data_IF_341870676647
#
_entry.id   IF_341870676647
#
_cell.length_a   1.000
_cell.length_b   1.000
_cell.length_c   1.000
_cell.angle_alpha   90.00
_cell.angle_beta   90.00
_cell.angle_gamma   90.00
#
_symmetry.space_group_name_H-M   'P 1'
#
loop_
_entity.id
_entity.type
_entity.pdbx_description
1 polymer ?
#
# COMPACT_ATOMS: atom_id res chain seq x y z
N UNK A 1 6.79 5.76 22.45
CA UNK A 1 6.14 4.98 21.44
C UNK A 1 5.03 4.00 21.31
N UNK A 2 3.96 3.79 22.87
CA UNK A 2 2.55 3.50 22.72
C UNK A 2 1.64 4.24 21.92
N UNK A 3 1.58 5.31 21.26
CA UNK A 3 0.96 6.50 21.08
C UNK A 3 0.63 5.58 19.11
N UNK A 4 2.08 5.43 18.65
CA UNK A 4 1.77 4.77 17.39
C UNK A 4 1.48 3.84 16.79
N UNK A 5 1.30 2.83 17.73
CA UNK A 5 0.42 1.20 17.96
C UNK A 5 -0.95 1.57 17.45
N UNK A 6 -1.14 2.95 18.84
CA UNK A 6 -2.45 3.09 18.72
C UNK A 6 -3.10 3.63 17.65
N UNK A 7 -2.30 4.68 16.97
CA UNK A 7 -3.00 5.31 16.18
C UNK A 7 -2.97 4.46 14.81
N UNK A 8 -2.14 3.62 14.56
CA UNK A 8 -1.99 2.73 13.63
C UNK A 8 -3.56 1.34 13.87
N UNK A 9 -3.85 1.37 14.80
CA UNK A 9 -5.02 0.57 15.17
C UNK A 9 -6.12 1.72 14.59
N UNK A 10 -6.55 2.82 15.45
CA UNK A 10 -7.54 3.72 14.60
C UNK A 10 -7.72 3.66 13.10
N UNK A 11 -6.66 4.15 12.47
CA UNK A 11 -6.31 4.00 11.04
C UNK A 11 -6.70 2.73 10.94
N UNK A 12 -6.73 1.82 11.32
CA UNK A 12 -7.18 0.21 10.81
C UNK A 12 -9.27 0.19 11.00
N UNK A 13 -9.53 0.92 12.19
CA UNK A 13 -10.76 0.87 12.15
C UNK A 13 -11.75 2.20 11.08
N UNK A 14 -10.68 3.13 10.76
CA UNK A 14 -11.64 4.03 9.71
C UNK A 14 -11.16 3.66 8.67
N UNK A 15 -10.61 2.60 7.87
CA UNK A 15 -10.57 2.01 6.72
C UNK A 15 -11.48 1.00 6.53
N UNK A 16 -11.81 0.41 7.54
CA UNK A 16 -12.81 -0.60 7.87
C UNK A 16 -14.10 -0.35 7.86
N UNK A 17 -14.25 1.35 8.60
CA UNK A 17 -15.52 1.99 8.63
C UNK A 17 -16.12 2.64 7.23
N UNK A 18 -14.64 3.10 6.69
CA UNK A 18 -15.06 4.05 5.39
C UNK A 18 -15.68 2.68 4.36
N UNK A 19 -14.88 1.82 4.07
CA UNK A 19 -15.49 0.50 3.33
C UNK A 19 -16.73 0.19 3.41
N UNK A 20 -16.66 0.16 4.67
CA UNK A 20 -18.28 -0.24 4.47
C UNK A 20 -19.51 0.59 4.79
N UNK A 21 -19.30 1.61 5.12
CA UNK A 21 -20.20 2.66 4.98
C UNK A 21 -20.40 2.57 3.71
N UNK A 22 -19.21 2.80 2.73
CA UNK A 22 -19.14 2.45 1.20
C UNK A 22 -19.85 1.84 0.59
N UNK A 23 -19.93 0.28 0.96
CA UNK A 23 -20.70 -0.69 0.38
C UNK A 23 -21.95 -0.25 0.58
N UNK A 24 -22.64 -0.48 1.92
CA UNK A 24 -23.49 -0.24 2.15
C UNK A 24 -24.07 1.36 1.22
N UNK A 25 -23.50 2.35 0.93
CA UNK A 25 -24.02 3.36 -0.01
C UNK A 25 -24.16 3.03 -1.39
N UNK A 26 -23.42 2.43 -1.59
CA UNK A 26 -23.51 2.14 -3.01
C UNK A 26 -24.30 0.65 -3.33
N UNK A 27 -25.15 -0.36 -1.97
CA UNK A 27 -26.14 -0.95 -1.96
C UNK A 27 -27.37 -0.44 -1.92
N UNK A 28 -27.51 0.90 -1.79
CA UNK A 28 -28.46 2.20 -1.25
C UNK A 28 -28.72 1.73 0.22
N UNK A 29 -28.17 0.81 1.20
CA UNK A 29 -28.69 0.72 2.04
C UNK A 29 -29.87 2.02 2.26
N UNK A 30 -31.21 1.89 2.71
CA UNK A 30 -32.13 2.99 3.58
C UNK A 30 -31.48 3.20 4.96
N UNK A 31 -30.71 2.67 5.64
CA UNK A 31 -30.10 2.79 6.88
C UNK A 31 -29.43 3.88 6.98
N UNK A 32 -28.15 3.86 6.73
CA UNK A 32 -26.92 4.37 5.95
C UNK A 32 -27.14 6.24 6.07
N UNK A 33 -27.01 7.34 7.16
CA UNK A 33 -27.05 8.43 6.88
C UNK A 33 -25.63 8.71 5.95
N UNK A 34 -25.89 9.34 4.89
CA UNK A 34 -24.52 9.73 4.33
C UNK A 34 -25.13 11.05 3.79
N UNK A 35 -24.20 11.91 3.63
CA UNK A 35 -24.18 13.58 3.17
C UNK A 35 -23.44 14.06 3.32
N UNK A 36 -23.12 15.64 2.82
CA UNK A 36 -21.80 16.16 2.74
C UNK A 36 -22.00 17.56 3.60
N UNK A 37 -20.41 17.34 4.58
CA UNK A 37 -20.71 18.18 5.30
C UNK A 37 -20.86 19.71 5.46
N UNK A 38 -21.34 20.48 3.92
CA UNK A 38 -21.38 21.84 3.92
C UNK A 38 -23.10 21.90 3.09
N UNK A 39 -23.72 20.54 2.95
CA UNK A 39 -25.14 20.54 2.54
C UNK A 39 -24.67 20.39 1.15
N UNK A 40 -24.25 21.04 0.40
CA UNK A 40 -23.61 20.82 -1.05
C UNK A 40 -24.29 19.66 -1.88
N UNK A 41 -25.27 19.82 -2.56
CA UNK A 41 -26.00 18.59 -3.35
C UNK A 41 -24.81 17.95 -3.79
N UNK A 42 -25.07 16.71 -3.91
CA UNK A 42 -24.24 15.56 -4.97
C UNK A 42 -24.95 14.56 -5.48
N UNK A 43 -24.48 14.06 -7.01
CA UNK A 43 -25.00 13.36 -7.79
C UNK A 43 -25.16 11.92 -6.89
N UNK A 44 -25.89 11.04 -6.32
CA UNK A 44 -25.89 10.45 -5.61
C UNK A 44 -25.80 9.06 -6.45
N UNK A 45 -26.93 9.41 -7.92
CA UNK A 45 -27.11 8.26 -8.88
C UNK A 45 -25.92 8.41 -9.70
N UNK A 46 -24.58 8.90 -9.84
CA UNK A 46 -23.09 8.83 -10.71
C UNK A 46 -22.61 8.16 -10.21
N UNK A 47 -22.81 7.33 -8.60
CA UNK A 47 -21.85 6.36 -8.20
C UNK A 47 -23.24 5.46 -8.14
N UNK A 48 -24.37 4.81 -8.13
CA UNK A 48 -25.12 3.56 -7.66
C UNK A 48 -26.02 3.32 -8.77
N UNK A 49 -25.65 3.93 -10.22
CA UNK A 49 -26.25 3.78 -11.36
C UNK A 49 -25.57 2.61 -11.39
N UNK A 50 -26.41 2.18 -12.95
CA UNK A 50 -26.13 0.64 -13.61
C UNK A 50 -25.84 1.33 -14.82
N UNK A 51 -24.73 0.58 -15.42
CA UNK A 51 -24.30 0.40 -16.71
C UNK A 51 -25.42 0.12 -17.56
N UNK A 52 -25.27 0.23 -18.99
CA UNK A 52 -25.97 -0.62 -19.80
C UNK A 52 -26.39 -2.03 -19.59
N UNK A 53 -25.64 -2.70 -19.52
CA UNK A 53 -25.56 -3.98 -19.13
C UNK A 53 -25.97 -4.89 -17.39
N UNK A 54 -26.61 -3.46 -16.88
CA UNK A 54 -27.55 -3.95 -15.12
C UNK A 54 -26.44 -4.15 -14.75
N UNK A 55 -25.16 -3.62 -14.48
CA UNK A 55 -24.14 -3.80 -13.71
C UNK A 55 -23.77 -2.70 -13.18
N UNK A 56 -23.94 -2.34 -11.32
CA UNK A 56 -22.85 -1.46 -11.10
C UNK A 56 -22.03 -0.52 -11.73
N UNK A 57 -21.95 0.78 -11.95
CA UNK A 57 -20.56 1.36 -12.24
C UNK A 57 -19.54 1.52 -11.53
N UNK A 58 -19.62 1.52 -9.85
CA UNK A 58 -18.81 0.95 -9.30
C UNK A 58 -18.55 0.05 -8.44
N UNK A 59 -17.63 -1.03 -8.88
CA UNK A 59 -17.41 -2.42 -8.35
C UNK A 59 -16.81 -1.81 -6.25
N UNK A 60 -17.32 -2.41 -5.90
CA UNK A 60 -16.67 -2.54 -4.53
C UNK A 60 -16.60 -3.95 -3.64
N UNK A 61 -17.30 -5.01 -4.18
CA UNK A 61 -16.89 -6.30 -3.98
C UNK A 61 -16.17 -7.25 -4.58
N UNK A 62 -14.99 -6.75 -5.58
CA UNK A 62 -13.84 -7.12 -5.99
C UNK A 62 -12.65 -6.05 -6.38
N UNK A 63 -11.60 -6.73 -6.77
CA UNK A 63 -10.46 -5.74 -7.53
C UNK A 63 -9.95 -4.33 -6.33
N UNK A 64 -10.19 -4.73 -5.07
CA UNK A 64 -10.20 -3.34 -4.30
C UNK A 64 -8.50 -3.18 -3.91
N UNK A 65 -8.20 -2.20 -4.43
CA UNK A 65 -6.99 -1.49 -3.98
C UNK A 65 -6.50 -0.11 -2.79
N UNK A 66 -5.97 -0.91 -2.29
CA UNK A 66 -5.23 0.34 -1.17
C UNK A 66 -4.09 0.40 -1.30
N UNK A 67 -4.03 2.20 -1.27
CA UNK A 67 -3.06 3.02 -1.21
C UNK A 67 -2.57 3.65 0.21
N UNK A 68 -0.95 4.16 0.21
CA UNK A 68 -1.24 4.66 1.52
C UNK A 68 0.31 5.88 1.29
N UNK A 69 0.72 6.49 1.64
CA UNK A 69 1.86 7.48 2.15
C UNK A 69 2.71 7.41 3.13
N UNK A 70 3.73 7.13 3.36
CA UNK A 70 4.26 7.29 5.08
C UNK A 70 4.03 6.28 6.09
N UNK A 71 3.06 7.19 6.94
CA UNK A 71 1.84 5.93 7.98
C UNK A 71 1.25 5.26 6.92
N UNK A 72 0.49 6.06 6.00
CA UNK A 72 -0.52 5.14 5.37
C UNK A 72 0.07 4.42 4.23
N UNK A 73 1.28 3.78 4.62
CA UNK A 73 1.65 2.73 3.73
C UNK A 73 2.04 1.32 4.71
N UNK A 74 2.48 1.80 6.33
CA UNK A 74 2.44 1.24 7.35
C UNK A 74 0.83 0.58 7.54
N UNK A 75 -0.06 1.58 7.44
CA UNK A 75 -1.68 1.16 8.11
C UNK A 75 -2.13 -0.04 6.55
N UNK A 76 -2.03 0.31 5.43
CA UNK A 76 -1.74 -1.03 4.19
C UNK A 76 -1.15 -2.41 4.54
N UNK A 77 0.41 -2.41 4.84
CA UNK A 77 0.86 -3.72 5.29
C UNK A 77 0.15 -4.22 6.67
N UNK A 78 -0.55 -2.87 7.56
CA UNK A 78 -1.38 -3.87 9.03
C UNK A 78 -2.82 -4.32 8.03
N UNK A 79 -3.09 -3.93 7.56
CA UNK A 79 -4.65 -4.42 7.28
C UNK A 79 -4.21 -5.95 6.55
N UNK A 80 -2.74 -6.20 5.41
CA UNK A 80 -2.64 -7.41 4.72
C UNK A 80 -2.35 -8.10 5.73
N UNK A 81 -1.82 -7.95 7.14
CA UNK A 81 -1.36 -8.74 8.14
C UNK A 81 -2.24 -8.99 9.20
N UNK A 82 -3.40 -8.69 9.11
CA UNK A 82 -4.34 -8.76 10.30
C UNK A 82 -5.28 -9.07 9.78
N UNK A 83 -6.08 -9.79 10.75
CA UNK A 83 -7.99 -10.12 10.59
C UNK A 83 -9.01 -8.86 10.24
N UNK A 84 -9.83 -8.69 9.95
CA UNK A 84 -10.92 -7.82 9.93
C UNK A 84 -11.35 -7.54 11.49
N UNK A 85 -11.38 -7.24 11.76
CA UNK A 85 -11.89 -6.02 12.91
C UNK A 85 -13.51 -6.86 13.18
N UNK A 86 -13.90 -7.11 14.45
CA UNK A 86 -15.21 -7.96 14.83
C UNK A 86 -16.20 -6.86 14.49
N UNK A 87 -17.15 -7.06 13.56
CA UNK A 87 -18.43 -6.90 13.30
C UNK A 87 -17.99 -6.04 11.58
N UNK A 88 -16.80 -6.49 10.91
CA UNK A 88 -16.30 -6.21 9.58
C UNK A 88 -16.35 -7.26 8.88
N UNK A 89 -16.30 -7.48 7.62
CA UNK A 89 -16.23 -8.17 6.66
C UNK A 89 -14.61 -7.70 6.18
N UNK A 90 -13.44 -9.13 5.56
CA UNK A 90 -12.29 -8.77 4.70
C UNK A 90 -13.16 -7.64 3.40
N UNK A 91 -11.96 -6.59 3.41
CA UNK A 91 -11.33 -6.20 1.86
C UNK A 91 -11.32 -7.02 0.89
N UNK A 92 -12.02 -7.14 -0.10
CA UNK A 92 -11.30 -7.85 -1.33
C UNK A 92 -9.97 -7.22 -1.86
N UNK A 93 -9.11 -7.14 -1.67
CA UNK A 93 -8.00 -6.30 -1.95
C UNK A 93 -6.94 -7.12 -2.87
N UNK A 94 -6.86 -6.43 -3.91
CA UNK A 94 -6.53 -7.40 -5.09
C UNK A 94 -4.98 -6.81 -5.33
N UNK A 95 -4.63 -5.33 -5.04
CA UNK A 95 -3.69 -4.79 -5.41
C UNK A 95 -3.67 -3.39 -4.35
N UNK A 96 -1.91 -3.26 -4.28
CA UNK A 96 -1.59 -2.10 -3.14
C UNK A 96 -0.32 -1.55 -3.34
N UNK A 97 -0.44 -0.07 -3.04
CA UNK A 97 0.54 0.82 -3.78
C UNK A 97 0.73 1.96 -2.55
N UNK A 98 1.89 1.50 -2.05
CA UNK A 98 3.03 1.85 -1.02
C UNK A 98 3.73 2.83 -1.17
N UNK A 99 3.40 4.20 -0.63
CA UNK A 99 4.15 5.43 -0.95
C UNK A 99 5.34 5.62 -0.06
N UNK A 100 6.44 4.97 0.11
CA UNK A 100 7.26 5.56 1.07
C UNK A 100 7.05 5.51 2.39
N UNK A 101 7.19 4.20 3.19
CA UNK A 101 6.75 3.92 3.93
C UNK A 101 7.27 4.08 5.43
N UNK A 102 6.57 4.83 6.17
CA UNK A 102 7.37 4.68 7.57
C UNK A 102 6.96 3.84 8.34
N UNK A 103 7.54 3.04 8.64
CA UNK A 103 8.08 1.79 9.18
C UNK A 103 8.06 1.68 11.13
N UNK A 104 8.06 2.85 11.28
CA UNK A 104 8.37 2.83 13.26
C UNK A 104 7.16 2.34 13.64
N UNK A 105 6.26 2.56 13.25
CA UNK A 105 5.00 2.15 13.79
C UNK A 105 4.52 0.74 13.76
N UNK A 106 5.16 -0.29 12.75
CA UNK A 106 5.09 -1.59 12.66
C UNK A 106 5.96 -2.62 13.78
N UNK A 107 5.54 -3.34 14.15
CA UNK A 107 5.96 -3.89 15.52
C UNK A 107 7.28 -4.71 14.76
N UNK A 108 8.33 -5.10 15.88
CA UNK A 108 9.56 -5.71 15.36
C UNK A 108 9.30 -7.74 16.25
N UNK A 109 9.38 -8.75 15.42
CA UNK A 109 9.39 -8.90 14.07
C UNK A 109 8.38 -8.29 13.03
N UNK A 110 8.43 -8.09 11.58
CA UNK A 110 7.49 -7.12 11.18
C UNK A 110 6.35 -8.36 10.84
N UNK A 111 5.37 -7.09 10.30
CA UNK A 111 3.98 -7.96 9.84
C UNK A 111 4.24 -9.34 8.86
N UNK A 112 3.26 -10.33 8.61
CA UNK A 112 3.58 -11.23 7.42
C UNK A 112 2.30 -11.14 6.69
N UNK A 113 2.38 -11.60 5.98
CA UNK A 113 1.09 -11.69 4.93
C UNK A 113 0.04 -12.91 5.68
N UNK A 114 -0.91 -12.40 5.86
CA UNK A 114 -2.65 -13.24 6.08
C UNK A 114 -2.32 -14.48 5.05
N UNK A 115 -2.05 -15.67 5.69
CA UNK A 115 -2.36 -17.13 4.62
C UNK A 115 -4.00 -16.62 4.22
N UNK A 116 -3.91 -17.23 3.27
CA UNK A 116 -5.46 -16.91 2.17
C UNK A 116 -6.22 -18.01 3.22
N UNK A 117 -7.14 -17.82 3.76
CA UNK A 117 -9.01 -17.98 4.06
C UNK A 117 -9.52 -17.88 2.54
N UNK A 118 -9.78 -18.89 2.35
CA UNK A 118 -10.75 -18.98 0.76
C UNK A 118 -12.06 -18.65 1.37
N UNK A 119 -13.12 -17.70 0.25
CA UNK A 119 -13.87 -16.55 0.36
C UNK A 119 -15.02 -17.55 1.28
N UNK A 120 -14.91 -17.39 2.87
CA UNK A 120 -16.29 -17.57 3.69
C UNK A 120 -17.78 -17.76 3.16
N UNK A 121 -18.52 -18.45 2.50
CA UNK A 121 -19.42 -18.08 1.92
C UNK A 121 -19.82 -18.29 2.96
N UNK A 122 -21.15 -17.08 3.76
CA UNK A 122 -22.01 -16.90 4.99
C UNK A 122 -22.99 -17.86 5.01
N UNK A 123 -22.69 -19.26 5.96
CA UNK A 123 -23.52 -20.03 6.36
C UNK A 123 -23.66 -19.82 7.92
N UNK A 124 -24.05 -19.09 8.29
CA UNK A 124 -24.39 -18.79 9.78
C UNK A 124 -25.07 -20.19 10.27
N UNK A 125 -23.66 -20.22 11.27
CA UNK A 125 -23.78 -21.60 11.98
C UNK A 125 -23.14 -21.13 13.52
N UNK A 126 -24.34 -21.07 14.63
CA UNK A 126 -24.44 -20.15 15.79
C UNK A 126 -23.27 -21.72 16.79
N UNK A 127 -22.16 -21.38 17.63
CA UNK A 127 -22.08 -22.44 18.47
C UNK A 127 -20.58 -22.03 18.94
N UNK A 128 -20.59 -21.48 20.32
CA UNK A 128 -18.91 -21.02 21.38
C UNK A 128 -18.44 -22.04 21.30
N UNK A 129 -17.06 -22.20 20.75
CA UNK A 129 -16.43 -22.68 21.94
C UNK A 129 -14.69 -22.32 21.58
N UNK A 130 -14.28 -20.80 21.99
CA UNK A 130 -13.72 -20.75 23.07
C UNK A 130 -11.91 -21.14 22.58
N UNK A 131 -11.27 -20.06 22.26
CA UNK A 131 -10.16 -19.26 22.97
C UNK A 131 -8.97 -20.64 23.53
N UNK A 132 -8.17 -20.55 22.97
CA UNK A 132 -6.58 -21.05 22.82
C UNK A 132 -5.59 -20.59 21.97
N UNK A 133 -4.78 -19.65 22.60
CA UNK A 133 -3.84 -18.78 21.97
C UNK A 133 -2.77 -20.11 21.77
N UNK A 134 -1.72 -20.43 20.67
CA UNK A 134 -0.71 -21.72 20.94
C UNK A 134 0.28 -20.52 20.12
N UNK A 135 1.35 -20.16 20.92
CA UNK A 135 3.04 -20.39 19.61
C UNK A 135 3.08 -21.62 19.19
N UNK A 136 3.11 -21.86 18.32
CA UNK A 136 4.57 -23.22 18.10
C UNK A 136 4.98 -22.91 16.56
N UNK A 137 6.38 -23.31 15.85
CA UNK A 137 7.06 -23.00 15.24
C UNK A 137 6.26 -23.69 14.14
N UNK A 138 6.10 -22.96 12.71
CA UNK A 138 5.60 -24.16 11.78
C UNK A 138 7.36 -24.50 10.86
N UNK A 139 6.86 -26.78 11.76
CA UNK A 139 7.67 -26.91 10.42
C UNK A 139 7.81 -27.33 8.75
N UNK A 140 8.89 -26.96 8.35
CA UNK A 140 8.84 -27.29 7.32
C UNK A 140 8.27 -28.28 6.63
N UNK A 141 7.98 -28.47 5.70
CA UNK A 141 7.08 -29.26 4.51
C UNK A 141 7.90 -28.72 3.01
N UNK A 142 8.69 -29.92 2.86
CA UNK A 142 9.23 -29.63 1.26
C UNK A 142 8.34 -30.49 0.24
N UNK A 143 7.81 -29.28 -0.97
CA UNK A 143 7.51 -30.41 -1.33
C UNK A 143 7.39 -29.18 -2.94
N UNK A 144 7.85 -30.41 -3.89
CA UNK A 144 8.56 -30.17 -5.10
C UNK A 144 7.55 -30.16 -6.23
N UNK A 145 7.67 -29.26 -6.89
CA UNK A 145 7.04 -29.65 -8.87
C UNK A 145 5.66 -29.38 -8.80
N UNK A 146 4.92 -28.30 -9.16
CA UNK A 146 3.73 -27.62 -9.95
C UNK A 146 3.71 -26.72 -10.17
N UNK A 147 4.23 -26.71 -11.56
CA UNK A 147 3.97 -25.29 -12.66
C UNK A 147 2.77 -25.24 -13.38
N UNK A 148 1.76 -24.70 -12.40
CA UNK A 148 0.34 -24.06 -12.61
C UNK A 148 -0.37 -23.76 -11.68
N UNK A 149 -0.49 -22.17 -12.35
CA UNK A 149 -1.27 -21.17 -11.91
C UNK A 149 -1.10 -21.24 -10.16
N UNK A 150 -0.14 -20.77 -9.61
CA UNK A 150 -0.22 -20.10 -7.86
C UNK A 150 -1.06 -18.94 -8.05
N UNK A 151 -2.24 -19.27 -7.72
CA UNK A 151 -3.08 -18.22 -7.32
C UNK A 151 -2.06 -16.85 -6.27
N UNK A 152 -1.62 -16.02 -6.52
CA UNK A 152 -0.65 -15.14 -5.30
C UNK A 152 -1.67 -15.41 -4.07
N UNK A 153 -0.94 -15.71 -3.18
CA UNK A 153 -1.51 -16.43 -1.62
C UNK A 153 -1.85 -14.61 -1.26
N UNK A 154 -1.59 -13.98 -1.95
CA UNK A 154 -1.57 -12.53 -0.80
C UNK A 154 -1.61 -11.45 -2.53
N UNK A 155 -2.41 -10.46 -1.62
CA UNK A 155 -2.67 -9.23 -2.99
C UNK A 155 -1.28 -8.50 -3.72
N UNK A 156 -1.26 -8.43 -4.75
CA UNK A 156 -0.05 -7.76 -5.71
C UNK A 156 0.44 -6.53 -4.89
N UNK A 157 2.03 -6.05 -5.21
CA UNK A 157 2.19 -4.99 -4.46
C UNK A 157 3.30 -3.92 -4.79
N UNK A 158 3.43 -3.12 -5.04
CA UNK A 158 3.68 -1.80 -5.87
C UNK A 158 4.39 -1.03 -4.26
N UNK A 159 5.65 -1.20 -4.40
CA UNK A 159 6.24 -0.03 -3.13
C UNK A 159 7.58 0.88 -3.73
N UNK A 160 6.79 2.29 -3.55
CA UNK A 160 7.52 3.39 -4.05
C UNK A 160 8.44 4.05 -3.14
N UNK A 161 10.11 4.16 -3.25
CA UNK A 161 10.34 4.90 -1.99
C UNK A 161 11.16 5.85 -2.32
N UNK A 162 11.50 6.87 -1.63
CA UNK A 162 12.60 7.71 -1.76
C UNK A 162 13.38 7.82 -1.56
N UNK A 163 14.41 8.66 -2.14
CA UNK A 163 16.04 8.49 -2.25
C UNK A 163 16.34 8.46 -0.68
N UNK A 164 15.63 9.34 -0.07
CA UNK A 164 16.31 9.90 1.49
C UNK A 164 15.83 8.34 2.35
N UNK A 165 14.58 7.81 2.26
CA UNK A 165 14.45 6.55 2.79
C UNK A 165 15.30 5.18 2.24
N UNK A 166 15.13 5.40 1.12
CA UNK A 166 16.67 4.41 0.64
C UNK A 166 17.83 4.87 0.66
N UNK A 167 18.72 5.70 1.28
CA UNK A 167 19.70 6.61 1.79
C UNK A 167 19.64 6.05 3.14
N UNK A 168 18.94 6.02 3.81
CA UNK A 168 18.89 5.55 5.34
C UNK A 168 18.60 3.68 5.38
N UNK A 169 20.19 3.71 5.61
CA UNK A 169 20.49 1.91 5.78
C UNK A 169 19.60 1.17 6.63
N UNK A 170 19.27 1.61 7.79
CA UNK A 170 18.24 0.80 8.60
C UNK A 170 17.28 0.49 8.31
N UNK A 171 16.56 2.22 8.08
CA UNK A 171 15.15 1.98 7.44
C UNK A 171 15.05 1.56 6.49
N UNK A 172 16.11 1.18 5.18
CA UNK A 172 15.79 0.57 4.00
C UNK A 172 15.66 -1.01 4.46
N UNK A 173 16.83 -1.50 4.87
CA UNK A 173 16.86 -2.94 5.47
C UNK A 173 16.03 -2.89 6.18
N UNK A 174 15.26 -2.60 7.25
CA UNK A 174 13.93 -2.88 7.83
C UNK A 174 12.41 -2.84 6.85
N UNK A 175 12.75 -2.16 5.71
CA UNK A 175 11.64 -1.80 4.14
C UNK A 175 12.08 -3.42 3.87
N UNK A 176 13.19 -3.70 3.29
CA UNK A 176 13.28 -4.60 2.91
C UNK A 176 12.85 -6.62 3.53
N UNK A 177 13.61 -6.38 4.83
CA UNK A 177 12.27 -7.72 5.65
C UNK A 177 11.01 -7.43 5.57
N UNK A 178 10.53 -6.56 6.15
CA UNK A 178 8.91 -6.30 5.87
C UNK A 178 8.43 -6.65 4.58
N UNK A 179 8.72 -6.50 3.62
CA UNK A 179 8.33 -6.83 2.74
C UNK A 179 8.93 -8.50 1.70
N UNK A 180 10.01 -8.52 2.15
CA UNK A 180 9.86 -10.37 1.45
C UNK A 180 9.16 -11.14 1.86
N UNK A 181 7.93 -10.79 2.82
CA UNK A 181 6.91 -11.62 2.78
C UNK A 181 5.87 -11.88 1.77
N UNK A 182 5.92 -10.36 1.03
CA UNK A 182 4.62 -10.26 -0.33
C UNK A 182 5.92 -10.09 -1.59
N UNK A 183 6.98 -9.49 -1.40
CA UNK A 183 7.75 -9.11 -2.66
C UNK A 183 9.03 -9.69 -2.75
N UNK A 184 9.59 -11.16 -2.71
CA UNK A 184 10.33 -12.03 -2.07
C UNK A 184 11.82 -11.75 -2.58
N UNK A 185 11.03 -11.40 -3.99
CA UNK A 185 12.39 -11.15 -4.96
C UNK A 185 12.78 -9.56 -5.76
N UNK A 186 11.78 -8.80 -4.42
CA UNK A 186 12.20 -6.82 -4.39
C UNK A 186 11.66 -6.17 -5.90
N UNK A 187 11.75 -6.74 -6.61
CA UNK A 187 11.26 -6.41 -8.22
C UNK A 187 10.29 -5.24 -8.25
N UNK A 188 9.52 -5.28 -7.24
CA UNK A 188 8.19 -4.16 -7.31
C UNK A 188 8.84 -2.80 -6.16
N UNK A 189 10.08 -3.59 -5.42
CA UNK A 189 10.21 -2.51 -4.67
C UNK A 189 11.33 -1.01 -5.60
N UNK A 190 10.70 0.24 -5.73
CA UNK A 190 11.22 0.99 -6.43
C UNK A 190 11.75 2.38 -5.61
N UNK A 191 12.62 3.04 -6.51
CA UNK A 191 13.32 3.98 -5.46
C UNK A 191 13.44 5.49 -6.87
N UNK A 192 12.82 6.62 -5.95
CA UNK A 192 12.83 7.56 -7.52
C UNK A 192 13.82 8.78 -6.81
N UNK A 193 15.07 8.98 -7.49
CA UNK A 193 16.25 9.80 -8.00
C UNK A 193 15.60 11.12 -7.15
N UNK A 194 16.30 11.48 -6.85
CA UNK A 194 16.34 13.34 -6.47
C UNK A 194 14.88 13.19 -5.34
N UNK A 195 13.86 12.12 -4.79
CA UNK A 195 12.75 12.19 -4.01
C UNK A 195 13.20 12.70 -2.35
N UNK A 196 12.03 13.15 -1.95
CA UNK A 196 12.36 13.71 -0.67
C UNK A 196 10.88 12.79 -0.14
N UNK A 197 10.86 12.61 1.16
CA UNK A 197 9.60 11.98 1.77
C UNK A 197 8.18 12.66 1.27
N UNK A 198 8.17 14.17 1.44
CA UNK A 198 7.53 14.73 1.03
C UNK A 198 7.23 15.03 -0.55
N UNK A 199 7.91 14.48 -1.19
CA UNK A 199 7.70 14.23 -2.68
C UNK A 199 6.41 13.43 -3.14
N UNK A 200 6.12 12.55 -2.21
CA UNK A 200 4.48 12.04 -2.56
C UNK A 200 3.47 12.79 -1.78
N UNK A 201 3.51 13.90 -1.97
CA UNK A 201 2.25 14.62 -1.48
C UNK A 201 1.96 15.97 -2.42
N UNK A 202 1.16 16.38 -2.17
CA UNK A 202 0.83 17.79 -2.89
C UNK A 202 1.26 19.07 -2.47
N UNK A 203 2.07 19.15 -1.75
CA UNK A 203 3.14 20.21 -0.68
C UNK A 203 4.07 20.71 -1.58
N UNK A 204 4.86 20.24 -2.25
CA UNK A 204 6.12 20.24 -3.46
C UNK A 204 5.15 20.99 -4.63
N UNK A 205 4.17 21.03 -5.10
CA UNK A 205 3.13 21.33 -6.00
C UNK A 205 2.34 22.66 -5.81
N UNK A 206 2.44 23.11 -4.84
CA UNK A 206 1.81 24.14 -4.17
C UNK A 206 2.34 25.19 -4.68
N UNK A 207 1.70 26.67 -4.88
CA UNK A 207 2.18 27.68 -5.96
C UNK A 207 3.61 28.30 -5.06
N UNK A 208 3.73 28.60 -3.89
CA UNK A 208 4.13 28.94 -2.59
C UNK A 208 5.65 27.95 -2.62
N UNK A 209 5.74 26.89 -2.75
CA UNK A 209 6.14 25.38 -2.53
C UNK A 209 6.57 25.40 -3.42
N UNK A 210 6.84 24.90 -4.75
CA UNK A 210 6.82 24.97 -5.93
C UNK A 210 8.37 24.68 -5.93
N UNK A 211 8.87 23.48 -6.13
CA UNK A 211 10.14 23.07 -6.19
C UNK A 211 10.22 22.34 -8.24
N UNK A 212 11.08 23.14 -8.76
CA UNK A 212 11.83 22.63 -9.88
C UNK A 212 11.46 20.64 -10.21
N UNK A 213 12.04 20.01 -9.17
CA UNK A 213 12.07 18.91 -9.48
C UNK A 213 10.69 17.86 -9.22
N UNK A 214 9.58 18.98 -8.37
CA UNK A 214 8.31 18.29 -8.09
C UNK A 214 7.34 17.57 -9.29
N UNK A 215 8.20 18.17 -10.29
CA UNK A 215 6.65 17.64 -11.37
C UNK A 215 7.29 16.59 -12.11
N UNK A 216 9.10 16.15 -12.51
CA UNK A 216 9.43 14.95 -12.82
C UNK A 216 9.12 13.91 -12.00
N UNK A 217 9.19 14.12 -10.54
CA UNK A 217 8.92 13.51 -9.82
C UNK A 217 8.06 12.49 -9.63
N UNK A 218 6.61 13.69 -9.50
CA UNK A 218 5.16 13.90 -9.47
C UNK A 218 4.76 12.56 -10.94
N UNK A 219 5.60 12.68 -12.02
CA UNK A 219 4.92 12.12 -12.91
C UNK A 219 5.55 10.59 -13.14
N UNK A 220 6.39 10.53 -12.65
CA UNK A 220 7.04 8.72 -12.74
C UNK A 220 6.41 7.99 -11.51
N UNK A 221 5.98 8.87 -10.07
CA UNK A 221 5.23 8.11 -8.76
C UNK A 221 3.90 7.30 -9.66
N UNK A 222 3.58 8.90 -10.54
CA UNK A 222 2.00 8.47 -10.68
C UNK A 222 2.20 7.60 -12.29
N UNK A 223 3.24 7.48 -13.46
CA UNK A 223 3.36 6.88 -14.11
C UNK A 223 3.57 4.72 -13.79
N UNK A 224 4.45 4.61 -12.74
CA UNK A 224 4.65 3.72 -11.86
C UNK A 224 3.36 2.83 -11.47
N UNK A 225 2.44 3.96 -10.74
CA UNK A 225 1.50 3.70 -9.95
C UNK A 225 0.33 2.99 -11.02
N UNK A 226 -0.03 3.72 -11.86
CA UNK A 226 -1.05 3.79 -12.98
C UNK A 226 -0.62 2.36 -14.06
N UNK A 227 0.52 2.15 -13.80
CA UNK A 227 0.83 1.20 -14.98
C UNK A 227 1.19 -0.37 -14.02
N UNK A 228 1.17 -0.04 -12.72
CA UNK A 228 1.24 -1.27 -12.12
C UNK A 228 -0.44 -1.44 -11.84
N UNK A 229 -1.05 -0.57 -12.15
CA UNK A 229 -2.67 -0.84 -11.87
C UNK A 229 -3.32 -1.46 -12.41
N UNK A 230 -2.61 -1.15 -14.34
CA UNK A 230 -3.12 -1.72 -15.57
C UNK A 230 -2.04 -2.86 -15.81
N UNK A 231 -1.73 -3.64 -15.09
CA UNK A 231 -0.57 -4.67 -15.21
C UNK A 231 0.51 -4.37 -16.33
N UNK A 232 0.51 -2.83 -16.70
CA UNK A 232 1.86 -2.32 -17.89
C UNK A 232 3.32 -1.92 -17.11
N UNK A 233 3.68 -2.32 -15.95
CA UNK A 233 4.76 -1.83 -15.22
C UNK A 233 5.95 -2.01 -15.63
N UNK A 234 6.04 -3.52 -16.73
CA UNK A 234 7.34 -3.69 -17.00
C UNK A 234 7.32 -3.39 -18.06
N UNK A 235 6.48 -3.21 -19.17
CA UNK A 235 6.52 -2.04 -20.25
C UNK A 235 6.85 -1.10 -20.29
N UNK A 236 6.42 -0.04 -18.70
CA UNK A 236 6.76 0.92 -18.40
C UNK A 236 8.06 1.08 -17.89
N UNK A 237 8.76 0.29 -16.98
CA UNK A 237 10.18 0.30 -16.60
C UNK A 237 11.18 0.20 -17.88
N UNK A 238 10.87 0.23 -19.30
CA UNK A 238 11.54 -0.14 -20.59
C UNK A 238 11.49 1.15 -21.23
N UNK A 239 10.88 1.83 -20.83
CA UNK A 239 10.52 3.38 -21.44
C UNK A 239 10.94 4.41 -20.53
N UNK A 240 10.98 4.37 -19.50
CA UNK A 240 11.14 5.61 -18.16
C UNK A 240 12.77 5.21 -17.88
N UNK A 241 13.87 5.98 -17.71
CA UNK A 241 14.58 5.90 -17.14
C UNK A 241 14.93 5.03 -15.88
N UNK A 242 15.29 3.94 -15.99
CA UNK A 242 15.94 3.12 -14.95
C UNK A 242 17.01 2.81 -14.68
N UNK A 243 18.16 3.20 -14.08
CA UNK A 243 19.43 2.71 -13.67
C UNK A 243 19.81 2.21 -12.43
N UNK A 244 21.03 1.90 -12.24
CA UNK A 244 21.54 0.92 -11.43
C UNK A 244 21.99 1.72 -9.97
N UNK A 245 21.14 1.29 -8.87
CA UNK A 245 21.84 1.88 -7.73
C UNK A 245 23.28 2.13 -7.16
N UNK A 246 23.63 3.96 -7.62
CA UNK A 246 24.86 4.17 -7.57
C UNK A 246 24.66 5.45 -6.21
N UNK A 247 25.86 5.20 -5.30
CA UNK A 247 25.88 5.80 -4.44
C UNK A 247 26.86 7.02 -4.27
N UNK A 248 26.86 8.34 -4.71
CA UNK A 248 27.96 9.10 -4.69
C UNK A 248 28.16 10.49 -3.36
N UNK A 249 29.05 10.46 -2.81
CA UNK A 249 29.18 10.95 -1.64
C UNK A 249 29.77 13.08 -2.12
N UNK A 250 28.28 13.57 -1.49
CA UNK A 250 28.33 15.25 -2.15
C UNK A 250 29.29 15.81 -0.90
N UNK A 251 29.58 15.77 -0.20
CA UNK A 251 30.49 16.22 1.00
C UNK A 251 29.77 15.79 2.23
N UNK A 252 30.06 16.65 3.72
CA UNK A 252 29.94 16.47 4.97
C UNK A 252 28.65 16.85 5.46
N UNK A 253 27.73 16.20 6.54
CA UNK A 253 26.79 16.52 7.17
C UNK A 253 27.21 17.80 8.33
N UNK A 254 26.80 18.25 9.15
CA UNK A 254 27.22 19.11 10.48
C UNK A 254 27.99 18.53 11.02
N UNK A 255 27.29 16.87 11.53
CA UNK A 255 27.65 16.26 12.70
C UNK A 255 29.10 15.10 11.98
N UNK A 256 29.77 15.52 10.97
CA UNK A 256 30.78 14.75 10.41
C UNK A 256 30.38 13.78 9.32
N UNK A 257 29.14 13.62 9.50
CA UNK A 257 28.94 11.46 8.79
C UNK A 257 29.03 12.52 7.00
N UNK A 258 29.54 11.46 5.86
CA UNK A 258 28.95 11.68 4.74
C UNK A 258 27.30 12.05 4.48
N UNK A 259 27.27 13.52 3.57
CA UNK A 259 25.92 13.49 2.96
C UNK A 259 26.21 12.30 1.22
N UNK A 260 25.37 12.20 1.16
CA UNK A 260 25.15 10.54 -0.01
C UNK A 260 23.89 11.26 -0.62
N UNK A 261 24.10 10.62 -2.04
CA UNK A 261 23.25 11.21 -3.26
C UNK A 261 22.89 10.04 -4.26
N UNK A 262 21.80 9.29 -4.84
CA UNK A 262 21.79 8.71 -5.68
C UNK A 262 21.99 9.25 -7.09
N UNK A 263 23.15 8.32 -7.55
CA UNK A 263 23.03 9.01 -9.40
C UNK A 263 22.16 8.74 -9.92
N UNK A 264 21.92 9.87 -11.08
CA UNK A 264 20.63 10.04 -11.91
C UNK A 264 19.88 11.76 -11.69
N UNK A 265 19.15 11.65 -12.49
CA UNK A 265 18.59 12.79 -12.55
C UNK A 265 17.21 12.84 -11.73
N UNK A 266 16.79 13.81 -11.00
CA UNK A 266 15.11 13.82 -10.45
C UNK A 266 13.86 12.89 -11.30
N UNK A 267 13.24 11.95 -10.58
CA UNK A 267 12.54 11.32 -11.43
C UNK A 267 13.24 9.61 -11.95
N UNK A 268 14.38 10.07 -12.05
CA UNK A 268 14.83 8.38 -12.61
C UNK A 268 14.63 7.53 -11.78
N UNK A 269 14.32 6.22 -12.43
CA UNK A 269 13.93 4.98 -10.99
C UNK A 269 15.27 3.99 -11.41
N UNK A 270 15.16 3.56 -9.87
CA UNK A 270 15.78 2.46 -9.44
C UNK A 270 14.90 1.50 -9.01
N UNK A 271 15.00 -0.15 -10.35
CA UNK A 271 14.65 -0.96 -9.61
C UNK A 271 15.23 -2.13 -8.79
N UNK A 272 15.04 -2.77 -8.24
CA UNK A 272 15.79 -4.03 -7.47
C UNK A 272 15.78 -5.22 -8.11
#
# INVERSE_FOLDING_TARGET
MPLRGQQLAFRHHEIYIAYSAFCRFIKQDSTLEFDTIDGTPYNKSSWTALNQAGQQVIRYDERIVLAGHSFGGCTVLSILSTKPLDGHSSIPIERTVILDPWLEPLPSPGPVPLPNHAPQTDSIKSGEETIRFSLEPASVISDTNSITDSRKSHPSMLVINSETFTLWKDHYTRLQEVLAGWEPQGGRIMTIVGSEHVSFSDFPMLPIFRKKKARPILDTITQLSLSFLDDTLEDTLRTIPNIPMEVKIIGVKKDGKPKRKLLGKPGDVIAQ
#
